data_IF_684292621943
#
_entry.id   IF_684292621943
#
_cell.length_a   1.000
_cell.length_b   1.000
_cell.length_c   1.000
_cell.angle_alpha   90.00
_cell.angle_beta   90.00
_cell.angle_gamma   90.00
#
_symmetry.space_group_name_H-M   'P 1'
#
loop_
_entity.id
_entity.type
_entity.pdbx_description
1 polymer ?
#
# COMPACT_ATOMS: atom_id res chain seq x y z
N UNK A 1 -10.43 7.86 54.14
CA UNK A 1 -9.35 7.14 54.18
C UNK A 1 -9.01 6.96 52.83
N UNK A 2 -8.17 7.38 52.13
CA UNK A 2 -7.55 6.99 50.42
C UNK A 2 -6.01 6.41 51.17
N UNK A 3 -5.64 4.87 50.82
CA UNK A 3 -4.76 4.09 51.18
C UNK A 3 -3.78 4.42 50.08
N UNK A 4 -2.29 5.01 50.51
CA UNK A 4 -1.52 5.43 49.16
C UNK A 4 -0.36 4.32 49.31
N UNK A 5 -0.51 3.77 48.08
CA UNK A 5 0.20 2.31 47.91
C UNK A 5 1.91 3.00 47.63
N UNK A 6 2.76 2.45 48.60
CA UNK A 6 4.14 2.86 48.27
C UNK A 6 4.91 2.78 46.54
N UNK A 7 5.74 3.81 46.73
CA UNK A 7 6.64 3.64 45.51
C UNK A 7 7.16 2.35 44.89
N UNK A 8 7.91 1.64 45.80
CA UNK A 8 9.05 0.62 46.05
C UNK A 8 8.69 -0.52 44.82
N UNK A 9 7.19 -0.58 44.05
CA UNK A 9 6.43 -1.28 43.01
C UNK A 9 6.98 -0.55 41.78
N UNK A 10 6.88 0.60 41.69
CA UNK A 10 7.32 1.44 40.45
C UNK A 10 9.31 1.54 40.13
N UNK A 11 9.48 1.18 40.77
CA UNK A 11 11.06 0.99 41.11
C UNK A 11 11.33 -0.27 40.46
N UNK A 12 10.74 -1.56 40.84
CA UNK A 12 10.98 -2.65 40.49
C UNK A 12 10.49 -2.40 39.39
N UNK A 13 9.41 -2.36 38.87
CA UNK A 13 9.03 -2.21 37.04
C UNK A 13 10.23 -1.68 36.39
N UNK A 14 10.77 -0.91 36.82
CA UNK A 14 11.75 0.30 35.96
C UNK A 14 13.37 -0.78 35.88
N UNK A 15 13.67 -1.51 36.93
CA UNK A 15 14.43 -2.38 37.05
C UNK A 15 14.34 -3.39 36.03
N UNK A 16 12.92 -4.16 36.26
CA UNK A 16 12.96 -5.62 35.28
C UNK A 16 12.88 -4.97 33.56
N UNK A 17 12.57 -3.84 34.00
CA UNK A 17 12.49 -3.34 31.69
C UNK A 17 13.73 -2.69 31.34
N UNK A 18 14.50 -2.10 32.41
CA UNK A 18 15.85 -2.45 31.71
C UNK A 18 16.84 -4.10 31.55
N UNK A 19 16.55 -4.73 32.33
CA UNK A 19 17.01 -5.66 32.33
C UNK A 19 17.25 -6.52 31.45
N UNK A 20 15.80 -6.73 30.44
CA UNK A 20 15.17 -7.32 29.20
C UNK A 20 15.52 -6.27 28.33
N UNK A 21 16.01 -5.35 28.13
CA UNK A 21 16.33 -4.97 27.07
C UNK A 21 18.16 -5.05 26.98
N UNK A 22 18.58 -5.43 28.32
CA UNK A 22 20.24 -6.08 28.03
C UNK A 22 20.46 -7.26 27.31
N UNK A 23 19.83 -7.93 27.79
CA UNK A 23 19.15 -9.11 27.25
C UNK A 23 19.28 -9.31 25.61
N UNK A 24 18.49 -8.64 25.15
CA UNK A 24 18.30 -8.61 24.07
C UNK A 24 19.16 -7.74 23.06
N UNK A 25 20.45 -6.96 23.42
CA UNK A 25 21.37 -6.82 22.54
C UNK A 25 22.71 -7.53 22.96
N UNK A 26 22.79 -8.79 23.49
CA UNK A 26 23.33 -9.59 23.83
C UNK A 26 23.40 -10.40 22.80
N UNK A 27 22.19 -10.99 22.21
CA UNK A 27 21.66 -11.94 21.46
C UNK A 27 22.00 -11.77 19.86
N UNK A 28 21.40 -10.34 19.79
CA UNK A 28 22.06 -9.39 18.47
C UNK A 28 23.56 -9.56 17.88
N UNK A 29 24.35 -9.33 19.16
CA UNK A 29 25.81 -9.33 18.83
C UNK A 29 26.63 -10.53 18.73
N UNK A 30 25.91 -12.08 18.54
CA UNK A 30 26.33 -13.31 18.57
C UNK A 30 25.91 -13.72 17.02
N UNK A 31 25.26 -13.12 16.50
CA UNK A 31 24.51 -13.62 15.67
C UNK A 31 25.59 -13.18 14.18
N UNK A 32 26.08 -11.83 14.19
CA UNK A 32 26.70 -10.96 13.62
C UNK A 32 28.14 -11.11 13.25
N UNK A 33 28.83 -12.45 14.30
CA UNK A 33 29.98 -12.86 14.13
C UNK A 33 30.35 -14.28 13.38
N UNK A 34 29.45 -14.92 12.81
CA UNK A 34 29.51 -16.35 12.14
C UNK A 34 29.25 -16.30 10.76
N UNK A 35 29.00 -15.01 9.78
CA UNK A 35 28.97 -14.98 8.99
C UNK A 35 30.08 -14.68 7.53
N UNK A 36 31.32 -13.96 8.59
CA UNK A 36 32.21 -13.41 7.66
C UNK A 36 33.15 -14.95 7.06
N UNK A 37 33.30 -16.10 7.86
CA UNK A 37 34.34 -16.93 7.41
C UNK A 37 33.69 -18.29 6.26
N UNK A 38 33.26 -17.88 5.06
CA UNK A 38 33.25 -18.55 4.51
C UNK A 38 33.21 -18.07 2.91
N UNK A 39 34.09 -17.20 2.29
CA UNK A 39 34.30 -16.74 0.85
C UNK A 39 35.71 -16.37 0.27
N UNK A 40 36.52 -17.22 0.37
CA UNK A 40 37.69 -17.15 -0.37
C UNK A 40 37.89 -18.17 -1.86
N UNK A 41 38.12 -17.76 -2.88
CA UNK A 41 38.52 -19.17 -4.16
C UNK A 41 37.51 -19.51 -4.90
N UNK A 42 37.40 -18.81 -6.07
CA UNK A 42 37.57 -19.24 -7.56
C UNK A 42 37.45 -18.15 -8.46
N UNK A 43 38.83 -17.58 -9.01
CA UNK A 43 39.33 -16.98 -9.68
C UNK A 43 38.59 -17.94 -11.59
N UNK A 44 38.47 -17.08 -12.14
CA UNK A 44 38.82 -18.01 -13.30
C UNK A 44 38.45 -16.95 -14.44
N UNK A 45 39.71 -16.88 -14.88
CA UNK A 45 39.97 -15.15 -16.19
C UNK A 45 39.38 -16.15 -17.41
N UNK A 46 39.24 -15.20 -18.19
CA UNK A 46 38.67 -15.20 -19.57
C UNK A 46 39.46 -13.79 -20.00
N UNK A 47 39.91 -14.74 -21.21
CA UNK A 47 41.15 -13.73 -22.02
C UNK A 47 40.10 -13.07 -23.18
N UNK A 48 40.77 -11.88 -23.30
CA UNK A 48 40.23 -10.94 -24.27
C UNK A 48 41.38 -11.15 -25.80
N UNK A 49 40.62 -11.31 -26.91
CA UNK A 49 41.27 -11.41 -28.36
C UNK A 49 40.60 -10.25 -28.87
N UNK A 50 41.38 -9.47 -29.55
CA UNK A 50 41.23 -8.21 -30.33
C UNK A 50 41.20 -8.86 -31.37
N UNK A 51 40.30 -8.49 -32.80
CA UNK A 51 41.21 -8.59 -34.05
C UNK A 51 40.10 -7.38 -34.78
N UNK A 52 41.03 -6.89 -35.06
CA UNK A 52 40.67 -5.53 -36.01
C UNK A 52 41.12 -5.92 -37.28
N UNK A 53 40.13 -5.68 -38.39
CA UNK A 53 40.53 -5.49 -39.97
C UNK A 53 39.85 -4.90 -40.78
N UNK A 54 40.44 -3.82 -41.71
CA UNK A 54 39.85 -2.98 -42.61
C UNK A 54 39.81 -3.18 -43.72
N UNK A 55 38.53 -2.15 -44.28
CA UNK A 55 39.04 -2.40 -45.74
C UNK A 55 37.63 -2.09 -46.93
N UNK A 56 37.27 -0.85 -46.84
CA UNK A 56 37.35 -0.41 -48.52
C UNK A 56 36.01 -0.75 -49.61
N UNK A 57 34.98 -0.04 -50.13
CA UNK A 57 35.17 0.30 -51.12
C UNK A 57 34.99 -0.74 -52.47
N UNK A 58 33.63 -0.23 -53.17
CA UNK A 58 33.44 0.28 -54.61
C UNK A 58 32.18 -0.15 -54.80
N UNK A 59 30.80 0.38 -55.52
CA UNK A 59 30.22 0.62 -56.70
C UNK A 59 30.38 0.72 -57.83
N UNK A 60 29.71 0.91 -59.12
CA UNK A 60 28.46 0.17 -59.12
C UNK A 60 28.83 -0.59 -60.56
N UNK A 61 27.64 -1.73 -60.88
CA UNK A 61 27.45 -1.50 -62.27
C UNK A 61 26.33 -2.48 -62.89
N UNK A 62 24.91 -1.93 -63.46
CA UNK A 62 23.90 -1.70 -64.26
C UNK A 62 23.44 -2.93 -64.62
N UNK A 63 21.89 -3.22 -64.88
CA UNK A 63 20.87 -3.52 -66.15
C UNK A 63 21.46 -5.37 -66.30
N UNK A 64 20.32 -6.13 -65.63
CA UNK A 64 18.61 -6.42 -66.58
C UNK A 64 18.10 -7.37 -66.21
N UNK A 65 17.06 -7.06 -67.02
CA UNK A 65 15.44 -7.17 -66.50
C UNK A 65 15.15 -8.57 -67.16
N UNK A 66 14.55 -9.36 -66.02
CA UNK A 66 13.47 -10.45 -66.31
C UNK A 66 12.38 -11.03 -65.28
N UNK A 67 11.20 -10.50 -65.92
CA UNK A 67 10.01 -10.23 -65.88
C UNK A 67 10.09 -12.34 -65.66
N UNK A 68 9.26 -12.30 -64.18
CA UNK A 68 8.55 -13.91 -63.47
C UNK A 68 7.64 -13.42 -62.75
N UNK A 69 6.10 -14.30 -63.43
CA UNK A 69 5.67 -13.79 -62.57
C UNK A 69 5.37 -14.80 -61.24
N UNK A 70 5.30 -14.02 -60.11
CA UNK A 70 5.45 -14.57 -59.11
C UNK A 70 3.92 -15.10 -57.96
N UNK A 71 3.52 -15.92 -58.53
CA UNK A 71 1.96 -15.78 -57.71
C UNK A 71 2.18 -15.84 -56.37
N UNK A 72 1.65 -14.69 -55.87
CA UNK A 72 1.59 -13.90 -54.81
C UNK A 72 0.68 -14.94 -53.72
N UNK A 73 0.90 -15.99 -53.07
CA UNK A 73 0.56 -17.03 -51.86
C UNK A 73 -0.07 -15.62 -51.17
N UNK A 74 -0.95 -15.67 -50.74
CA UNK A 74 -1.40 -14.54 -49.32
C UNK A 74 -1.16 -15.11 -48.31
N UNK A 75 -0.52 -15.53 -47.64
CA UNK A 75 -0.18 -15.89 -46.41
C UNK A 75 -0.62 -14.92 -45.36
N UNK A 76 -2.08 -15.05 -45.09
CA UNK A 76 -2.77 -14.33 -44.26
C UNK A 76 -1.83 -14.63 -42.41
N UNK A 77 -1.79 -13.58 -42.27
CA UNK A 77 -1.00 -13.39 -40.62
C UNK A 77 -2.11 -14.34 -39.14
N UNK A 78 -1.52 -15.10 -39.04
CA UNK A 78 -2.15 -16.15 -38.30
C UNK A 78 -2.37 -15.18 -36.96
N UNK A 79 -3.27 -14.12 -36.85
CA UNK A 79 -3.28 -13.57 -34.94
C UNK A 79 -3.35 -14.82 -33.78
N UNK A 80 -2.05 -15.00 -33.45
CA UNK A 80 -2.39 -15.68 -32.56
C UNK A 80 -2.88 -15.15 -31.42
N UNK A 81 -3.98 -15.32 -31.01
CA UNK A 81 -4.71 -14.58 -30.19
C UNK A 81 -3.99 -15.05 -28.45
N UNK A 82 -3.23 -14.47 -27.75
CA UNK A 82 -2.79 -15.01 -26.82
C UNK A 82 -3.56 -14.51 -25.71
N UNK A 83 -4.37 -15.86 -24.67
CA UNK A 83 -5.23 -15.99 -24.09
C UNK A 83 -4.49 -15.97 -22.40
N UNK A 84 -4.69 -14.51 -21.78
CA UNK A 84 -4.36 -14.21 -20.74
C UNK A 84 -4.30 -15.44 -19.71
N UNK A 85 -4.14 -15.74 -18.88
CA UNK A 85 -4.12 -16.82 -17.49
C UNK A 85 -5.15 -16.55 -16.75
N UNK A 86 -6.52 -17.10 -16.98
CA UNK A 86 -7.64 -17.41 -15.81
C UNK A 86 -7.10 -16.38 -14.60
N UNK A 87 -7.61 -16.25 -13.94
CA UNK A 87 -7.89 -15.61 -12.66
C UNK A 87 -8.52 -16.92 -11.59
N UNK A 88 -7.69 -17.95 -11.25
CA UNK A 88 -7.84 -19.08 -10.18
C UNK A 88 -8.89 -18.58 -9.16
N UNK A 89 -9.61 -19.17 -9.04
CA UNK A 89 -11.40 -18.41 -8.01
C UNK A 89 -10.86 -19.48 -6.45
N UNK A 90 -10.75 -18.79 -5.66
CA UNK A 90 -11.07 -19.70 -4.37
C UNK A 90 -11.91 -21.12 -4.13
N UNK A 91 -11.33 -21.91 -3.61
CA UNK A 91 -12.28 -23.15 -3.75
C UNK A 91 -13.80 -23.08 -2.67
N UNK A 92 -14.48 -22.89 -3.75
CA UNK A 92 -16.34 -22.69 -3.20
C UNK A 92 -16.59 -23.71 -1.92
N UNK A 93 -17.53 -23.14 -1.43
CA UNK A 93 -18.15 -24.44 0.17
C UNK A 93 -16.89 -24.68 1.43
N UNK A 94 -16.44 -23.91 1.92
CA UNK A 94 -15.77 -23.77 3.32
C UNK A 94 -17.40 -23.90 4.37
N UNK A 95 -17.10 -24.92 4.97
CA UNK A 95 -18.09 -24.64 5.97
C UNK A 95 -17.59 -23.73 7.17
N UNK A 96 -17.83 -22.73 7.55
CA UNK A 96 -17.45 -21.82 8.49
C UNK A 96 -18.45 -21.90 9.70
N UNK A 97 -18.01 -21.76 10.92
CA UNK A 97 -18.87 -21.68 12.14
C UNK A 97 -20.20 -20.69 12.36
N UNK A 98 -21.60 -21.36 12.89
CA UNK A 98 -22.57 -20.42 12.80
C UNK A 98 -21.88 -18.99 13.77
N UNK A 99 -22.01 -17.75 13.28
CA UNK A 99 -21.98 -16.59 14.21
C UNK A 99 -23.59 -15.81 14.47
N UNK A 100 -23.91 -16.45 15.53
CA UNK A 100 -24.93 -16.21 16.61
C UNK A 100 -24.74 -14.37 16.65
N UNK A 101 -23.69 -14.09 17.04
CA UNK A 101 -23.29 -12.65 17.54
C UNK A 101 -22.00 -11.87 16.89
N UNK A 102 -21.84 -11.22 15.99
CA UNK A 102 -21.01 -10.36 15.62
C UNK A 102 -19.49 -10.51 16.10
N UNK A 103 -18.11 -10.97 15.90
CA UNK A 103 -17.32 -11.27 16.24
C UNK A 103 -16.66 -10.62 15.77
N UNK A 104 -15.69 -9.97 16.70
CA UNK A 104 -15.02 -8.91 16.99
C UNK A 104 -13.86 -8.54 17.97
N UNK A 105 -12.97 -7.94 18.80
CA UNK A 105 -12.27 -7.96 19.90
C UNK A 105 -12.70 -8.47 21.40
N UNK A 106 -12.08 -9.61 21.73
CA UNK A 106 -12.67 -10.19 23.08
C UNK A 106 -13.52 -11.17 22.28
N UNK A 107 -13.90 -11.77 21.30
CA UNK A 107 -14.58 -12.99 20.90
C UNK A 107 -13.80 -14.42 21.16
N UNK A 108 -14.42 -15.62 21.33
CA UNK A 108 -13.67 -16.31 21.81
C UNK A 108 -12.88 -17.21 19.92
N UNK A 109 -11.93 -17.15 20.83
CA UNK A 109 -10.85 -17.97 19.86
C UNK A 109 -10.78 -18.84 18.75
N UNK A 110 -11.50 -19.92 19.82
CA UNK A 110 -11.55 -21.20 18.79
C UNK A 110 -13.09 -20.78 17.63
N UNK A 111 -13.70 -19.48 17.74
CA UNK A 111 -15.13 -19.46 16.46
C UNK A 111 -14.24 -18.34 15.85
N UNK A 112 -13.76 -17.63 16.36
CA UNK A 112 -12.38 -16.36 15.42
C UNK A 112 -11.66 -17.51 13.98
N UNK A 113 -11.03 -18.16 15.02
CA UNK A 113 -9.53 -18.70 14.02
C UNK A 113 -10.11 -19.63 13.03
N UNK A 114 -11.21 -19.90 12.79
CA UNK A 114 -11.24 -20.74 11.36
C UNK A 114 -11.27 -19.33 10.28
N UNK A 115 -12.05 -17.93 10.55
CA UNK A 115 -12.27 -16.83 9.92
C UNK A 115 -11.11 -16.52 9.75
N UNK A 116 -9.97 -16.14 10.38
CA UNK A 116 -8.89 -15.79 10.05
C UNK A 116 -8.39 -16.52 9.13
N UNK A 117 -8.27 -18.03 9.47
CA UNK A 117 -7.42 -18.64 8.39
C UNK A 117 -8.09 -18.75 7.12
N UNK A 118 -9.51 -18.35 7.02
CA UNK A 118 -10.24 -18.31 5.87
C UNK A 118 -9.84 -16.69 5.00
N UNK A 119 -9.42 -15.81 5.58
CA UNK A 119 -9.18 -14.44 5.12
C UNK A 119 -7.93 -14.51 4.88
N UNK A 120 -7.04 -15.68 5.56
CA UNK A 120 -5.64 -15.86 4.55
C UNK A 120 -5.59 -16.74 3.60
N UNK A 121 -6.41 -17.38 3.34
CA UNK A 121 -6.72 -18.19 2.14
C UNK A 121 -6.92 -17.42 0.97
N UNK A 122 -7.92 -16.50 1.56
CA UNK A 122 -8.47 -15.61 0.51
C UNK A 122 -7.56 -14.60 0.21
N UNK A 123 -6.09 -14.02 0.84
CA UNK A 123 -5.54 -13.14 1.03
C UNK A 123 -5.67 -11.99 1.26
N UNK A 124 -6.60 -11.79 2.32
CA UNK A 124 -7.11 -10.83 3.26
C UNK A 124 -5.95 -11.34 4.14
N UNK A 125 -5.02 -10.84 4.55
CA UNK A 125 -4.19 -11.05 5.62
C UNK A 125 -4.35 -10.41 7.18
N UNK A 126 -5.01 -10.93 7.47
CA UNK A 126 -5.83 -10.80 9.21
C UNK A 126 -4.53 -11.05 10.28
N UNK A 127 -3.42 -11.06 9.91
CA UNK A 127 -2.21 -11.66 10.91
C UNK A 127 -1.90 -12.70 11.18
N UNK A 128 -1.33 -13.29 12.49
CA UNK A 128 -1.46 -14.96 12.96
C UNK A 128 -2.84 -15.07 13.00
N UNK A 129 -2.79 -16.25 12.65
CA UNK A 129 -4.29 -17.27 12.26
C UNK A 129 -4.37 -17.84 13.95
N UNK A 130 -4.83 -16.60 15.08
CA UNK A 130 -4.23 -17.27 16.54
C UNK A 130 -5.44 -17.42 16.98
N UNK A 131 -6.73 -17.23 17.18
CA UNK A 131 -7.58 -16.84 17.43
C UNK A 131 -8.26 -15.28 18.37
N UNK A 132 -6.92 -14.28 18.42
CA UNK A 132 -7.43 -13.50 18.84
C UNK A 132 -7.92 -12.61 17.82
N UNK A 133 -8.73 -11.88 17.34
CA UNK A 133 -9.24 -10.71 16.70
C UNK A 133 -9.16 -9.30 17.14
N UNK A 134 -7.64 -9.00 16.68
CA UNK A 134 -6.69 -8.03 17.13
C UNK A 134 -7.25 -7.22 15.71
N UNK A 135 -6.02 -6.03 15.35
CA UNK A 135 -6.22 -4.91 14.47
C UNK A 135 -5.57 -5.22 12.82
N UNK A 136 -4.92 -6.42 13.31
CA UNK A 136 -4.89 -7.37 11.88
C UNK A 136 -6.19 -7.98 11.06
N UNK A 137 -6.71 -8.67 11.95
CA UNK A 137 -8.27 -8.78 11.85
C UNK A 137 -9.16 -8.17 11.36
N UNK A 138 -9.12 -6.96 12.05
CA UNK A 138 -10.23 -5.93 12.18
C UNK A 138 -10.05 -5.55 10.58
N UNK A 139 -8.64 -5.02 10.34
CA UNK A 139 -8.11 -4.60 8.58
C UNK A 139 -9.08 -5.53 7.54
N UNK A 140 -8.42 -6.48 7.59
CA UNK A 140 -8.67 -7.74 6.49
C UNK A 140 -10.53 -7.92 6.21
N UNK A 141 -10.97 -7.88 7.27
CA UNK A 141 -12.19 -7.68 7.40
C UNK A 141 -13.10 -6.51 7.08
N UNK A 142 -12.51 -5.38 7.35
CA UNK A 142 -12.50 -4.16 6.29
C UNK A 142 -12.37 -4.31 4.68
N UNK A 143 -11.42 -4.86 4.83
CA UNK A 143 -11.12 -4.95 3.11
C UNK A 143 -12.26 -5.80 2.36
N UNK A 144 -12.26 -7.06 2.95
CA UNK A 144 -13.69 -7.53 2.50
C UNK A 144 -14.53 -6.94 2.65
N UNK A 145 -15.46 -6.45 3.52
CA UNK A 145 -16.61 -5.21 3.66
C UNK A 145 -16.34 -4.44 2.56
N UNK A 146 -15.30 -3.97 2.09
CA UNK A 146 -15.52 -2.77 0.95
C UNK A 146 -15.50 -3.53 -0.39
N UNK A 147 -14.80 -4.67 -0.53
CA UNK A 147 -14.77 -5.47 -1.84
C UNK A 147 -16.50 -5.81 -1.92
N UNK A 148 -17.27 -6.26 -0.80
CA UNK A 148 -18.85 -6.50 -0.86
C UNK A 148 -19.57 -5.71 -0.72
N UNK A 149 -19.11 -4.58 -0.36
CA UNK A 149 -20.23 -3.18 -0.59
C UNK A 149 -20.83 -3.46 0.79
N UNK A 150 -20.79 -3.95 2.13
CA UNK A 150 -20.97 -4.06 3.16
C UNK A 150 -20.98 -2.46 4.00
N UNK A 151 -21.37 -2.73 5.32
CA UNK A 151 -20.57 -1.13 6.35
C UNK A 151 -19.86 -1.55 6.69
N UNK A 152 -18.83 -0.48 6.51
CA UNK A 152 -16.97 -1.13 7.40
C UNK A 152 -16.89 -0.85 8.53
N UNK A 153 -17.70 -2.29 9.22
CA UNK A 153 -17.60 -2.06 10.72
C UNK A 153 -16.50 -2.62 11.65
N UNK A 154 -15.85 -3.69 10.89
CA UNK A 154 -14.75 -4.52 11.17
C UNK A 154 -14.75 -5.37 11.88
N UNK A 155 -16.14 -5.72 11.46
CA UNK A 155 -16.87 -6.92 12.64
C UNK A 155 -17.31 -8.06 11.64
N UNK A 156 -17.47 -9.62 11.68
CA UNK A 156 -18.15 -10.64 11.52
C UNK A 156 -19.27 -10.42 11.32
N UNK A 157 -20.35 -10.31 10.99
CA UNK A 157 -21.73 -10.72 11.36
C UNK A 157 -21.95 -12.05 10.40
N UNK A 158 -23.25 -12.30 10.13
CA UNK A 158 -24.20 -13.18 9.53
C UNK A 158 -23.55 -13.00 8.01
N UNK A 159 -23.72 -12.18 7.95
CA UNK A 159 -23.53 -11.43 6.00
C UNK A 159 -22.34 -12.03 5.83
N UNK A 160 -21.50 -11.02 6.96
CA UNK A 160 -19.97 -11.37 6.25
C UNK A 160 -19.51 -12.88 6.04
N UNK A 161 -19.89 -13.70 6.96
CA UNK A 161 -19.53 -15.51 7.42
C UNK A 161 -19.90 -15.96 5.92
N UNK A 162 -21.57 -15.79 5.69
CA UNK A 162 -21.63 -16.32 4.27
C UNK A 162 -21.19 -15.84 2.97
N UNK A 163 -20.22 -14.38 3.02
CA UNK A 163 -19.80 -14.14 2.08
C UNK A 163 -17.81 -14.74 1.68
N UNK A 164 -17.66 -14.80 3.28
CA UNK A 164 -16.65 -15.32 3.11
C UNK A 164 -16.17 -16.76 3.07
N UNK A 165 -17.76 -17.90 3.46
CA UNK A 165 -17.33 -18.81 2.79
C UNK A 165 -17.73 -19.21 1.56
N UNK A 166 -18.41 -18.44 0.46
CA UNK A 166 -18.41 -18.44 -0.61
C UNK A 166 -18.07 -17.51 -1.36
N UNK A 167 -16.83 -16.76 -1.39
CA UNK A 167 -15.87 -15.51 -1.58
C UNK A 167 -15.44 -16.36 -3.04
N UNK A 168 -15.53 -15.41 -3.98
CA UNK A 168 -15.20 -15.70 -5.21
C UNK A 168 -14.71 -13.78 -5.70
N UNK A 169 -13.15 -13.98 -6.40
CA UNK A 169 -12.38 -12.49 -6.78
C UNK A 169 -13.36 -11.78 -7.70
N UNK A 170 -13.73 -11.00 -7.21
CA UNK A 170 -14.03 -10.35 -8.59
C UNK A 170 -13.35 -10.16 -9.64
N UNK A 171 -13.84 -9.90 -11.22
CA UNK A 171 -12.86 -9.62 -12.25
C UNK A 171 -12.18 -8.34 -11.83
N UNK A 172 -10.52 -8.55 -12.39
CA UNK A 172 -9.63 -7.54 -12.45
C UNK A 172 -10.44 -6.45 -12.85
N UNK A 173 -9.74 -5.08 -12.48
CA UNK A 173 -9.98 -3.82 -12.85
C UNK A 173 -8.75 -3.65 -13.66
N UNK A 174 -7.78 -3.78 -14.36
CA UNK A 174 -7.29 -3.61 -15.36
C UNK A 174 -7.10 -5.33 -15.74
N UNK A 175 -8.51 -6.08 -16.90
CA UNK A 175 -8.38 -7.43 -17.54
C UNK A 175 -7.01 -7.47 -18.25
N UNK A 176 -6.15 -6.58 -18.88
CA UNK A 176 -5.28 -6.66 -19.86
C UNK A 176 -4.25 -6.66 -18.97
N UNK A 177 -4.26 -6.35 -18.13
CA UNK A 177 -2.88 -5.21 -17.38
C UNK A 177 -1.86 -6.42 -17.15
N UNK A 178 -0.77 -6.04 -16.52
CA UNK A 178 0.64 -7.38 -16.57
C UNK A 178 0.22 -8.33 -15.45
N UNK A 179 1.50 -9.23 -15.47
CA UNK A 179 0.95 -10.72 -14.24
C UNK A 179 1.14 -9.85 -12.68
N UNK A 180 2.38 -8.96 -13.23
CA UNK A 180 2.84 -8.62 -11.02
C UNK A 180 2.18 -7.25 -11.52
N UNK A 181 1.31 -6.45 -10.99
CA UNK A 181 0.87 -5.07 -11.03
C UNK A 181 -0.14 -5.27 -9.39
N UNK A 182 -0.37 -3.63 -8.92
CA UNK A 182 -0.79 -3.17 -8.36
C UNK A 182 -2.25 -2.90 -8.59
N UNK A 183 -3.37 -2.98 -8.38
CA UNK A 183 -4.70 -1.86 -8.61
C UNK A 183 -5.60 -1.34 -7.09
N UNK A 184 -5.05 0.10 -7.39
CA UNK A 184 -6.02 0.62 -6.24
C UNK A 184 -7.33 0.50 -6.85
N UNK A 185 -8.16 0.93 -6.21
CA UNK A 185 -9.93 1.03 -5.83
C UNK A 185 -9.93 2.45 -4.93
N UNK A 186 -10.16 3.44 -5.61
CA UNK A 186 -10.09 4.73 -4.74
C UNK A 186 -11.70 4.23 -4.76
N UNK A 187 -12.64 3.95 -4.74
CA UNK A 187 -14.24 4.37 -4.94
C UNK A 187 -14.03 3.44 -3.94
N UNK A 188 -13.48 2.32 -3.37
CA UNK A 188 -14.14 1.16 -2.69
C UNK A 188 -12.75 0.86 -1.60
N UNK A 189 -11.60 1.91 -1.36
CA UNK A 189 -10.80 2.23 -0.32
C UNK A 189 -10.09 0.99 -0.80
N UNK A 190 -9.72 -0.07 -1.89
CA UNK A 190 -8.79 -1.37 -1.23
C UNK A 190 -8.13 -1.76 -2.51
N UNK A 191 -6.84 -1.86 -1.97
CA UNK A 191 -6.01 -2.31 -2.87
C UNK A 191 -5.96 -3.98 -3.33
N UNK A 192 -5.41 -4.51 -4.42
CA UNK A 192 -5.61 -5.72 -5.25
C UNK A 192 -4.25 -5.80 -5.31
N UNK A 193 -3.03 -6.61 -4.89
CA UNK A 193 -2.22 -7.07 -5.91
C UNK A 193 -1.74 -8.20 -6.28
N UNK A 194 -1.38 -8.34 -7.36
CA UNK A 194 -1.14 -9.64 -8.62
C UNK A 194 0.05 -10.08 -8.49
N UNK A 195 0.17 -11.11 -8.84
CA UNK A 195 1.51 -12.03 -8.73
C UNK A 195 1.22 -13.44 -10.11
N UNK A 196 1.95 -13.15 -11.37
CA UNK A 196 1.67 -13.88 -12.17
C UNK A 196 0.31 -14.13 -12.61
N UNK A 197 -0.72 -13.12 -12.91
CA UNK A 197 -1.91 -12.70 -12.61
C UNK A 197 -3.08 -13.64 -11.45
N UNK A 198 -2.13 -13.83 -10.90
CA UNK A 198 -3.23 -14.00 -9.63
C UNK A 198 -3.36 -13.17 -8.39
N UNK A 199 -4.33 -13.35 -7.63
CA UNK A 199 -4.55 -12.78 -6.21
C UNK A 199 -3.05 -13.08 -5.21
N UNK A 200 -2.58 -11.95 -5.40
CA UNK A 200 -1.33 -12.29 -4.09
C UNK A 200 -1.50 -11.57 -2.34
N UNK A 201 -2.42 -10.33 -2.64
CA UNK A 201 -2.54 -9.57 -1.43
C UNK A 201 -4.14 -8.89 -1.77
N UNK A 202 -5.30 -8.74 -0.86
CA UNK A 202 -6.23 -7.86 -0.71
C UNK A 202 -6.03 -6.80 0.67
N UNK A 203 -5.85 -5.64 0.49
CA UNK A 203 -6.23 -5.11 1.58
C UNK A 203 -6.62 -3.42 1.77
N UNK A 204 -7.36 -3.16 2.93
CA UNK A 204 -7.88 -2.12 2.87
C UNK A 204 -6.79 -1.10 2.75
N UNK A 205 -7.03 0.53 2.47
CA UNK A 205 -6.37 1.62 2.23
C UNK A 205 -7.41 2.65 2.31
N UNK A 206 -6.57 3.96 2.81
CA UNK A 206 -7.42 5.47 3.06
C UNK A 206 -6.42 5.62 2.13
N UNK A 207 -6.84 6.76 1.19
CA UNK A 207 -6.87 7.09 -0.26
C UNK A 207 -6.68 9.05 0.27
N UNK A 208 -6.68 9.87 -1.00
CA UNK A 208 -6.59 11.32 -0.42
C UNK A 208 -7.53 11.44 -0.45
N UNK A 209 -8.47 12.54 0.57
CA UNK A 209 -9.46 12.95 1.67
C UNK A 209 -9.81 13.61 0.11
N UNK A 210 -9.94 14.53 -0.87
CA UNK A 210 -10.45 15.25 -1.62
C UNK A 210 -10.33 17.02 -0.95
N UNK A 211 -10.05 16.74 0.15
CA UNK A 211 -9.81 18.84 0.98
C UNK A 211 -9.06 19.39 0.20
N UNK A 212 -8.79 20.71 0.52
CA UNK A 212 -7.65 21.17 0.00
C UNK A 212 -6.80 21.80 1.27
N UNK A 213 -5.49 21.58 1.09
CA UNK A 213 -4.43 21.31 2.17
C UNK A 213 -3.33 22.93 1.35
N UNK A 214 -2.68 23.06 2.25
CA UNK A 214 -1.51 23.68 2.12
C UNK A 214 -0.10 23.60 3.21
N UNK A 215 0.62 23.72 2.46
CA UNK A 215 2.39 23.63 2.98
C UNK A 215 3.26 24.34 2.55
N UNK A 216 4.76 24.62 3.81
CA UNK A 216 5.50 25.07 3.19
C UNK A 216 6.45 24.02 2.15
N UNK A 217 6.99 24.80 0.98
CA UNK A 217 7.82 23.65 0.33
C UNK A 217 9.35 23.90 0.72
N UNK A 218 9.83 22.08 1.30
CA UNK A 218 11.26 23.13 1.99
C UNK A 218 12.15 22.90 0.87
N UNK A 219 11.97 22.38 -0.23
CA UNK A 219 13.03 21.96 -1.60
C UNK A 219 13.35 23.30 -2.17
N UNK A 220 12.54 24.57 -2.45
CA UNK A 220 12.79 25.80 -3.37
C UNK A 220 12.74 27.14 -2.84
N UNK A 221 11.97 27.19 -1.76
CA UNK A 221 11.84 28.34 -0.98
C UNK A 221 11.12 27.74 0.31
N UNK A 222 11.35 27.76 1.76
CA UNK A 222 10.94 27.18 2.74
C UNK A 222 9.53 28.37 3.38
N UNK A 223 9.50 29.49 2.69
CA UNK A 223 8.65 30.49 2.99
C UNK A 223 7.71 30.13 1.60
N UNK A 224 7.70 29.44 0.74
CA UNK A 224 6.80 29.30 -0.56
C UNK A 224 5.40 28.73 0.27
N UNK A 225 4.75 29.18 0.47
CA UNK A 225 3.17 28.16 0.52
C UNK A 225 2.68 27.22 -0.98
N UNK A 226 2.32 26.39 -0.54
CA UNK A 226 1.81 25.59 -1.62
C UNK A 226 0.40 24.88 -1.06
N UNK A 227 -1.02 24.87 -2.30
CA UNK A 227 -2.19 25.01 -1.53
C UNK A 227 -2.76 24.06 -2.50
N UNK A 228 -2.96 22.56 -2.48
CA UNK A 228 -3.18 21.42 -3.31
C UNK A 228 -4.34 21.03 -3.44
N UNK A 229 -5.24 20.04 -3.51
CA UNK A 229 -6.42 19.31 -3.36
C UNK A 229 -5.75 17.70 -3.53
N UNK A 230 -6.29 17.07 -1.97
CA UNK A 230 -5.66 16.21 -1.05
C UNK A 230 -6.03 14.75 -2.35
N UNK A 231 -6.07 14.72 -3.46
CA UNK A 231 -6.40 13.51 -4.28
C UNK A 231 -5.10 12.37 -4.53
N UNK A 232 -5.99 11.21 -4.65
CA UNK A 232 -5.08 10.18 -5.44
C UNK A 232 -5.39 10.32 -7.06
N UNK A 233 -4.69 10.86 -7.68
CA UNK A 233 -5.33 10.58 -9.14
C UNK A 233 -5.34 9.31 -9.82
N UNK A 234 -5.97 9.37 -10.62
CA UNK A 234 -6.31 7.63 -11.67
C UNK A 234 -5.53 7.82 -12.68
N UNK A 235 -5.09 6.50 -13.16
CA UNK A 235 -4.50 6.21 -14.35
C UNK A 235 -3.07 4.90 -13.87
N UNK A 236 -2.57 5.02 -14.65
CA UNK A 236 -1.35 4.04 -15.09
C UNK A 236 -0.19 4.44 -14.63
N UNK A 237 0.43 4.03 -13.19
CA UNK A 237 1.82 4.75 -12.69
C UNK A 237 2.67 3.25 -12.95
N UNK A 238 3.61 3.31 -12.16
CA UNK A 238 4.86 2.77 -11.57
C UNK A 238 5.10 3.22 -10.78
N UNK A 239 5.73 1.52 -10.09
CA UNK A 239 6.85 2.31 -8.37
C UNK A 239 8.30 2.50 -8.94
N UNK A 240 8.69 3.96 -8.92
CA UNK A 240 10.12 4.58 -8.91
C UNK A 240 11.33 4.36 -7.97
N UNK A 241 10.40 4.46 -6.63
CA UNK A 241 11.03 4.18 -5.23
C UNK A 241 10.47 4.01 -4.35
N UNK A 242 11.79 2.90 -3.20
CA UNK A 242 11.06 2.35 -1.89
C UNK A 242 12.00 3.30 -1.15
N UNK A 243 11.47 3.27 -0.06
CA UNK A 243 12.50 3.83 1.24
C UNK A 243 12.14 2.58 2.32
N UNK A 244 13.23 2.57 2.94
CA UNK A 244 13.13 1.57 4.19
C UNK A 244 12.79 2.23 5.74
N UNK A 245 11.88 1.64 6.40
CA UNK A 245 12.05 2.42 7.78
C UNK A 245 10.89 3.64 7.46
N UNK A 246 11.16 5.08 8.34
CA UNK A 246 10.07 6.27 8.11
C UNK A 246 10.72 6.98 7.34
N UNK A 247 10.01 8.00 6.25
CA UNK A 247 10.57 8.97 5.41
C UNK A 247 9.86 10.10 5.61
N UNK A 248 10.34 11.62 6.34
CA UNK A 248 9.80 12.64 6.28
C UNK A 248 9.39 12.82 5.37
N UNK A 249 8.27 13.83 4.81
CA UNK A 249 7.88 14.25 4.20
C UNK A 249 7.12 15.81 4.62
N UNK A 250 6.92 16.76 4.17
CA UNK A 250 6.41 18.08 4.31
C UNK A 250 4.83 17.96 5.04
N UNK A 251 4.53 16.92 4.79
CA UNK A 251 3.37 16.76 4.66
C UNK A 251 3.11 15.23 6.39
N UNK A 252 3.86 14.79 6.78
CA UNK A 252 4.04 14.18 7.85
C UNK A 252 5.21 12.80 7.71
N UNK A 253 4.82 11.94 8.16
CA UNK A 253 5.85 10.74 8.46
C UNK A 253 5.04 9.48 7.64
N UNK A 254 5.93 9.12 6.39
CA UNK A 254 5.38 7.51 5.68
C UNK A 254 6.12 6.61 6.27
N UNK A 255 5.54 5.35 6.64
CA UNK A 255 6.22 3.94 7.20
C UNK A 255 6.57 3.12 5.92
N UNK A 256 7.75 2.95 5.61
CA UNK A 256 8.37 2.02 4.48
C UNK A 256 7.30 2.22 2.80
N UNK A 257 7.89 3.57 2.76
CA UNK A 257 6.87 4.18 1.56
C UNK A 257 7.22 3.37 0.07
N UNK A 258 6.74 3.21 -0.70
CA UNK A 258 6.95 2.63 -1.99
C UNK A 258 6.27 3.97 -3.09
N UNK A 259 7.23 4.67 -3.76
CA UNK A 259 6.63 6.02 -4.24
C UNK A 259 6.17 5.48 -5.87
N UNK A 260 4.96 5.96 -6.60
CA UNK A 260 4.41 5.87 -7.69
C UNK A 260 3.70 6.65 -8.43
N UNK A 261 3.96 8.04 -7.95
CA UNK A 261 3.41 9.40 -8.39
C UNK A 261 3.94 10.83 -7.57
N UNK A 262 4.99 10.67 -8.15
CA UNK A 262 5.63 11.93 -7.20
C UNK A 262 6.12 11.73 -6.06
N UNK A 263 5.01 12.50 -5.05
CA UNK A 263 5.16 12.93 -3.88
C UNK A 263 3.72 11.57 -3.34
N UNK A 264 3.69 10.67 -4.09
CA UNK A 264 2.29 10.19 -3.65
C UNK A 264 2.74 8.47 -3.50
N UNK A 265 2.81 7.56 -2.46
CA UNK A 265 3.06 6.20 -1.87
C UNK A 265 2.00 5.17 -1.62
N UNK A 266 2.19 3.76 -1.74
CA UNK A 266 1.91 2.99 -0.83
C UNK A 266 2.69 3.25 0.66
N UNK A 267 2.01 3.42 1.48
CA UNK A 267 2.96 3.28 2.84
C UNK A 267 1.87 2.54 4.02
N UNK A 268 2.61 2.39 5.06
CA UNK A 268 2.31 2.47 6.39
C UNK A 268 1.91 3.48 6.83
N UNK A 269 0.88 3.13 7.85
CA UNK A 269 0.19 4.41 8.60
C UNK A 269 -0.62 3.58 9.88
N UNK A 270 -0.11 4.49 10.72
CA UNK A 270 -0.68 3.86 12.26
C UNK A 270 -2.47 3.65 12.22
N UNK A 271 -3.25 4.58 11.52
CA UNK A 271 -4.65 4.24 11.55
C UNK A 271 -4.82 4.43 9.74
N UNK A 272 -5.57 3.46 9.86
CA UNK A 272 -6.07 3.40 8.73
C UNK A 272 -7.76 3.60 8.04
N UNK A 273 -8.04 4.89 8.07
CA UNK A 273 -9.83 5.35 8.04
C UNK A 273 -10.33 3.72 7.23
N UNK A 274 -11.80 3.82 7.31
CA UNK A 274 -12.41 3.78 6.67
C UNK A 274 -12.76 3.77 5.31
N UNK A 275 -12.78 5.19 5.16
CA UNK A 275 -13.01 6.56 4.05
C UNK A 275 -11.44 6.91 3.70
N UNK A 276 -11.44 7.97 2.69
CA UNK A 276 -10.40 8.72 2.68
C UNK A 276 -9.75 9.43 3.24
N UNK A 277 -8.72 9.90 3.40
CA UNK A 277 -8.15 10.57 4.57
C UNK A 277 -7.16 11.07 4.61
N UNK A 278 -6.33 10.83 3.19
CA UNK A 278 -4.53 11.11 3.18
C UNK A 278 -4.74 12.48 2.33
N UNK A 279 -3.36 13.01 2.38
CA UNK A 279 -3.56 14.14 1.42
C UNK A 279 -2.87 13.68 -0.14
N UNK A 280 -2.85 12.27 -0.54
CA UNK A 280 -3.09 11.85 -1.61
C UNK A 280 -2.19 10.57 -1.78
N UNK A 281 -1.28 10.02 -0.38
CA UNK A 281 -0.70 9.20 -0.80
C UNK A 281 -1.73 8.21 -0.15
N UNK A 282 -1.85 6.27 -0.17
CA UNK A 282 -2.38 5.49 -0.01
C UNK A 282 -1.80 4.78 1.50
N UNK A 283 -2.63 4.78 1.93
CA UNK A 283 -2.34 4.57 3.65
C UNK A 283 -2.74 2.98 3.58
N UNK A 284 -1.87 1.84 4.14
CA UNK A 284 -1.97 0.81 4.44
C UNK A 284 -1.74 0.33 5.52
N UNK A 285 -2.46 -0.71 6.54
CA UNK A 285 -1.87 -1.19 7.79
C UNK A 285 -0.74 -1.43 7.97
N UNK A 286 -0.31 -1.22 9.32
CA UNK A 286 1.18 -1.15 9.59
C UNK A 286 1.65 -2.68 9.22
N UNK A 287 0.89 -3.37 9.62
CA UNK A 287 1.58 -5.04 9.50
C UNK A 287 1.43 -5.72 8.20
N UNK A 288 0.86 -4.72 7.20
CA UNK A 288 1.25 -5.04 5.77
C UNK A 288 2.01 -4.31 5.29
N UNK A 289 2.37 -3.13 5.44
CA UNK A 289 3.43 -2.54 5.05
C UNK A 289 5.07 -2.80 5.44
N UNK A 290 5.16 -3.30 6.32
CA UNK A 290 6.57 -4.15 6.86
C UNK A 290 7.05 -5.29 5.60
N UNK A 291 6.12 -5.88 4.94
CA UNK A 291 6.34 -6.58 3.79
C UNK A 291 5.70 -6.53 2.71
N UNK A 292 5.22 -5.44 2.24
CA UNK A 292 4.59 -4.97 1.08
C UNK A 292 5.77 -4.75 0.16
N UNK A 293 6.90 -3.86 0.18
CA UNK A 293 7.96 -4.16 0.05
C UNK A 293 8.58 -5.28 -0.70
N UNK A 294 8.25 -6.22 -0.50
CA UNK A 294 8.74 -7.49 -0.51
C UNK A 294 8.26 -8.03 -1.75
N UNK A 295 6.55 -7.65 -2.24
CA UNK A 295 5.65 -7.95 -2.94
C UNK A 295 5.61 -7.14 -4.04
N UNK A 296 6.21 -6.42 -4.27
CA UNK A 296 6.68 -5.59 -4.94
C UNK A 296 7.99 -5.05 -5.38
N UNK A 297 8.11 -4.54 -6.98
CA UNK A 297 9.39 -3.51 -7.29
C UNK A 297 9.38 -2.54 -7.83
N UNK A 298 10.62 -1.64 -8.16
CA UNK A 298 10.26 -0.82 -8.97
C UNK A 298 9.75 -1.25 -10.55
N UNK A 299 9.29 0.03 -11.52
CA UNK A 299 8.88 -0.35 -12.69
C UNK A 299 7.75 -1.29 -12.67
N UNK A 300 7.06 -1.99 -11.50
CA UNK A 300 5.96 -2.37 -11.31
C UNK A 300 4.62 -1.78 -11.40
N UNK A 301 4.13 -1.73 -12.42
CA UNK A 301 2.99 -1.15 -12.62
C UNK A 301 1.85 -0.85 -11.52
N UNK A 302 1.34 0.16 -11.42
CA UNK A 302 0.13 0.76 -10.59
C UNK A 302 -0.69 1.34 -10.97
N UNK A 303 -2.05 0.63 -11.47
CA UNK A 303 -3.33 0.80 -11.54
C UNK A 303 -3.96 1.83 -10.89
N UNK A 304 -4.55 3.06 -11.00
CA UNK A 304 -5.60 3.73 -9.92
C UNK A 304 -7.00 3.90 -10.79
N UNK A 305 -7.45 3.66 -9.93
CA UNK A 305 -9.70 3.36 -10.49
C UNK A 305 -10.24 4.75 -9.52
N UNK A 306 -10.99 5.34 -10.05
CA UNK A 306 -11.72 6.21 -9.33
C UNK A 306 -11.53 7.78 -8.92
N UNK A 307 -10.35 7.57 -9.26
CA UNK A 307 -9.44 8.66 -8.80
C UNK A 307 -9.81 9.73 -9.28
N UNK A 308 -9.52 11.25 -9.29
CA UNK A 308 -9.39 12.32 -9.96
C UNK A 308 -8.23 12.16 -11.03
N UNK A 309 -8.46 12.01 -12.31
CA UNK A 309 -7.55 12.26 -13.45
C UNK A 309 -6.59 12.60 -13.20
N UNK A 310 -5.00 12.28 -13.67
CA UNK A 310 -3.50 12.89 -13.53
C UNK A 310 -4.00 14.15 -14.34
N UNK A 311 -4.41 14.37 -15.42
CA UNK A 311 -4.26 15.30 -16.34
C UNK A 311 -4.85 16.84 -16.04
N UNK A 312 -6.09 16.33 -15.17
CA UNK A 312 -7.20 17.15 -15.08
C UNK A 312 -6.27 18.17 -13.44
N UNK A 313 -5.42 17.42 -12.59
CA UNK A 313 -4.93 18.32 -11.92
C UNK A 313 -3.45 18.73 -12.15
N UNK A 314 -2.98 18.24 -13.19
CA UNK A 314 -1.48 19.16 -14.01
C UNK A 314 -1.65 20.62 -14.57
N UNK A 315 -3.44 20.88 -14.87
CA UNK A 315 -3.50 21.67 -15.70
C UNK A 315 -4.35 23.11 -15.04
N UNK A 316 -4.75 22.26 -13.97
CA UNK A 316 -5.58 23.77 -12.93
C UNK A 316 -4.39 24.54 -12.21
N UNK A 317 -4.55 25.86 -12.94
CA UNK A 317 -3.53 27.12 -11.87
C UNK A 317 -4.31 27.24 -10.59
N UNK A 318 -4.17 26.39 -9.51
CA UNK A 318 -5.00 27.27 -8.41
C UNK A 318 -4.22 28.61 -7.61
N UNK A 319 -5.23 29.42 -8.01
CA UNK A 319 -5.84 30.77 -7.54
C UNK A 319 -5.22 30.47 -5.52
N UNK A 320 -4.67 31.53 -5.13
CA UNK A 320 -4.08 31.21 -3.82
C UNK A 320 -5.17 31.43 -3.05
N UNK A 321 -5.82 30.71 -2.01
CA UNK A 321 -7.35 30.81 -0.98
C UNK A 321 -7.03 32.05 -0.79
N UNK A 322 -8.34 33.41 -0.78
CA UNK A 322 -7.87 34.35 0.02
C UNK A 322 -7.45 34.18 1.59
N UNK A 323 -7.47 35.29 1.82
CA UNK A 323 -6.73 35.18 3.62
C UNK A 323 -7.71 35.04 4.23
N UNK A 324 -7.43 34.30 5.46
CA UNK A 324 -9.05 34.30 6.44
C UNK A 324 -9.13 35.48 7.22
N UNK A 325 -10.15 35.21 7.57
CA UNK A 325 -10.61 37.01 8.28
C UNK A 325 -9.78 36.73 9.30
N UNK A 326 -9.59 38.08 9.69
CA UNK A 326 -9.07 38.29 11.06
C UNK A 326 -9.96 37.95 12.26
N UNK A 327 -9.10 37.21 12.54
CA UNK A 327 -10.16 36.61 14.33
C UNK A 327 -10.70 37.45 15.06
N UNK A 328 -11.87 37.21 15.18
CA UNK A 328 -12.40 38.00 16.05
C UNK A 328 -12.35 37.85 17.32
N UNK A 329 -11.90 39.05 18.20
CA UNK A 329 -11.14 39.04 19.30
C UNK A 329 -12.78 38.92 20.17
N UNK A 330 -12.44 37.34 20.93
CA UNK A 330 -13.66 37.43 21.89
C UNK A 330 -13.97 38.84 22.54
N UNK A 331 -15.10 39.10 22.86
CA UNK A 331 -15.81 40.14 23.65
C UNK A 331 -15.26 40.20 25.17
N UNK A 332 -14.88 40.83 25.72
CA UNK A 332 -13.61 41.49 26.62
C UNK A 332 -15.73 41.45 28.00
N UNK A 333 -14.89 39.79 28.88
CA UNK A 333 -15.76 39.74 30.27
C UNK A 333 -15.70 40.89 30.88
N UNK A 334 -17.19 41.55 30.64
CA UNK A 334 -17.49 42.79 31.99
C UNK A 334 -17.54 42.40 33.35
N UNK A 335 -16.27 42.31 34.49
CA UNK A 335 -16.18 42.19 35.54
C UNK A 335 -17.50 42.39 35.88
N UNK A 336 -18.57 41.54 37.37
CA UNK A 336 -19.52 41.92 37.47
C UNK A 336 -19.79 43.26 38.80
N UNK A 337 -20.28 44.37 38.73
CA UNK A 337 -20.11 45.27 39.46
C UNK A 337 -20.91 45.49 41.42
N UNK A 338 -19.99 45.32 42.49
CA UNK A 338 -20.58 44.69 43.35
C UNK A 338 -20.87 46.30 43.87
N UNK A 339 -22.29 45.27 44.62
CA UNK A 339 -23.06 46.71 44.54
C UNK A 339 -23.04 47.46 46.15
N UNK A 340 -22.69 48.57 46.27
CA UNK A 340 -22.08 49.38 47.80
C UNK A 340 -22.98 48.79 48.98
N UNK A 341 -22.32 48.32 50.20
CA UNK A 341 -23.11 48.11 51.00
C UNK A 341 -23.78 49.03 51.75
N UNK A 342 -24.94 49.15 52.14
CA UNK A 342 -25.61 49.63 53.14
C UNK A 342 -25.19 49.25 54.64
#
# INVERSE_FOLDING_TARGET
MGTIMPDATRQERRAKSRQTRRSRHKWLAIALATVIAAGAAVGIGIAVTNSDDSGASAAPTRRSTTSSSSSSTSTQPTTTTTTLPALVQPATALTLPPVDRSLGSGSNPDIVRPYQQRLADLHFDPGPVDGNYGEATTYAVEALQKMAGFSRTGRIGSAEAITLAAFQYPPPLQPTGEPNRTEIDVAKQVITLYENYQVRLITTTSTGSGERYCYNSPRDNPTRRICEVATTPSGRFTYTRFVSGWDKSPLGQLYQPFYFNGGIAVHGYSSVPTSPASHGCTRIPMHIAEYFHTLVKVNDPVYVFGGTPAEILSSTPMTPAPPAPPATTPPETVAPVTPPAS
#
